data_IF_022999043494
#
_entry.id   IF_022999043494
#
_cell.length_a   1.000
_cell.length_b   1.000
_cell.length_c   1.000
_cell.angle_alpha   90.00
_cell.angle_beta   90.00
_cell.angle_gamma   90.00
#
_symmetry.space_group_name_H-M   'P 1'
#
loop_
_entity.id
_entity.type
_entity.pdbx_description
1 polymer ?
#
# COMPACT_ATOMS: atom_id res chain seq x y z
N UNK A 1 18.75 32.33 47.58
CA UNK A 1 17.90 31.60 46.82
C UNK A 1 18.58 30.72 45.80
N UNK A 2 18.38 29.82 45.18
CA UNK A 2 19.61 28.89 44.45
C UNK A 2 18.00 28.18 43.60
N UNK A 3 17.89 28.48 42.61
CA UNK A 3 16.66 28.03 41.69
C UNK A 3 16.91 26.29 41.40
N UNK A 4 16.74 25.23 41.74
CA UNK A 4 17.12 23.97 41.34
C UNK A 4 16.06 23.94 39.97
N UNK A 5 16.83 23.28 38.96
CA UNK A 5 16.07 22.84 37.74
C UNK A 5 16.36 21.65 37.95
N UNK A 6 15.06 20.94 38.43
CA UNK A 6 14.37 19.60 38.38
C UNK A 6 14.22 19.55 36.49
N UNK A 7 15.09 18.78 35.61
CA UNK A 7 14.77 18.16 34.84
C UNK A 7 14.17 17.16 34.62
N UNK A 8 13.08 17.78 33.76
CA UNK A 8 11.61 16.06 33.70
C UNK A 8 12.29 15.22 32.72
N UNK A 9 12.91 14.02 32.96
CA UNK A 9 13.26 13.30 32.29
C UNK A 9 12.30 12.32 31.85
N UNK A 10 11.45 12.99 30.72
CA UNK A 10 10.83 12.04 29.94
C UNK A 10 11.05 10.38 29.87
N UNK A 11 10.49 9.76 30.34
CA UNK A 11 10.75 8.08 29.89
C UNK A 11 9.88 7.75 28.71
N UNK A 12 10.48 7.91 27.96
CA UNK A 12 10.15 7.51 25.75
C UNK A 12 9.98 6.19 26.83
N UNK A 13 8.49 5.81 26.81
CA UNK A 13 8.38 4.52 26.54
C UNK A 13 8.64 3.73 25.48
N UNK A 14 10.10 3.17 24.87
CA UNK A 14 10.00 2.76 23.60
C UNK A 14 9.12 1.25 23.51
N UNK A 15 8.48 1.33 22.53
CA UNK A 15 7.54 0.50 22.55
C UNK A 15 8.33 -0.67 21.19
N UNK A 16 8.77 -1.67 22.36
CA UNK A 16 9.10 -2.25 21.48
C UNK A 16 8.97 -3.16 19.98
N UNK A 17 9.73 -2.45 18.90
CA UNK A 17 9.51 -3.21 17.73
C UNK A 17 9.72 -4.65 17.12
N UNK A 18 8.70 -5.02 16.52
CA UNK A 18 9.14 -6.59 16.09
C UNK A 18 10.59 -7.22 15.33
N UNK A 19 11.32 -6.85 15.95
CA UNK A 19 12.88 -7.11 15.42
C UNK A 19 13.28 -8.55 15.18
N UNK A 20 13.50 -9.31 16.44
CA UNK A 20 13.59 -10.70 16.14
C UNK A 20 12.83 -11.55 16.61
N UNK A 21 12.21 -12.97 16.09
CA UNK A 21 11.62 -13.64 16.26
C UNK A 21 10.52 -13.54 16.01
N UNK A 22 10.07 -12.35 15.56
CA UNK A 22 8.54 -12.40 15.12
C UNK A 22 7.47 -13.11 14.20
N UNK A 23 8.38 -13.90 13.29
CA UNK A 23 7.38 -14.99 12.97
C UNK A 23 7.86 -16.13 13.90
N UNK A 24 7.63 -16.41 15.18
CA UNK A 24 7.82 -17.55 16.09
C UNK A 24 6.38 -17.67 15.71
N UNK A 25 6.30 -19.26 15.76
CA UNK A 25 4.70 -19.69 15.48
C UNK A 25 3.90 -20.06 16.38
N UNK A 26 3.01 -19.16 16.63
CA UNK A 26 2.03 -19.69 17.61
C UNK A 26 0.92 -21.03 17.00
N UNK A 27 0.71 -21.78 17.88
CA UNK A 27 -0.08 -23.33 17.56
C UNK A 27 -1.01 -23.13 18.28
N UNK A 28 -1.17 -22.39 19.28
CA UNK A 28 -2.53 -22.00 20.02
C UNK A 28 -3.79 -22.05 19.28
N UNK A 29 -4.88 -23.18 19.76
CA UNK A 29 -6.32 -22.50 19.45
C UNK A 29 -7.11 -21.29 19.20
N UNK A 30 -7.31 -20.87 18.45
CA UNK A 30 -7.91 -19.23 18.96
C UNK A 30 -9.39 -19.13 17.88
N UNK A 31 -10.54 -19.71 18.31
CA UNK A 31 -12.04 -19.79 17.94
C UNK A 31 -12.15 -18.23 17.62
N UNK A 32 -12.69 -18.33 16.31
CA UNK A 32 -13.09 -17.12 14.72
C UNK A 32 -12.14 -15.79 14.76
N UNK A 33 -10.40 -16.42 14.81
CA UNK A 33 -9.29 -15.70 14.46
C UNK A 33 -9.16 -16.07 12.77
N UNK A 34 -8.88 -14.86 11.90
CA UNK A 34 -8.84 -15.13 10.58
C UNK A 34 -7.70 -15.19 10.30
N UNK A 35 -7.06 -15.91 9.58
CA UNK A 35 -6.01 -16.95 8.82
C UNK A 35 -5.74 -15.87 7.61
N UNK A 36 -4.43 -14.87 7.66
CA UNK A 36 -4.09 -14.60 6.06
C UNK A 36 -2.86 -15.08 5.66
N UNK A 37 -2.65 -15.71 4.56
CA UNK A 37 -1.40 -15.92 3.81
C UNK A 37 -1.39 -15.18 2.86
N UNK A 38 0.15 -14.73 3.05
CA UNK A 38 0.79 -14.12 2.35
C UNK A 38 2.05 -14.46 1.68
N UNK A 39 2.27 -13.92 0.14
CA UNK A 39 3.27 -14.41 -0.73
C UNK A 39 3.81 -13.13 -0.77
N UNK A 40 5.50 -13.73 -0.28
CA UNK A 40 6.32 -12.45 -0.21
C UNK A 40 7.37 -12.49 -1.20
N UNK A 41 7.91 -11.50 -2.08
CA UNK A 41 8.86 -10.93 -2.87
C UNK A 41 9.64 -10.17 -2.02
N UNK A 42 11.00 -10.56 -1.74
CA UNK A 42 12.04 -9.42 -1.15
C UNK A 42 13.40 -9.18 -1.74
N UNK A 43 14.31 -8.18 -1.42
CA UNK A 43 15.52 -8.06 -1.46
C UNK A 43 16.15 -7.40 -0.25
N UNK A 44 15.62 -8.27 0.23
CA UNK A 44 16.04 -8.50 2.00
C UNK A 44 16.82 -9.20 2.09
N UNK A 45 18.19 -9.43 2.70
CA UNK A 45 19.35 -10.57 3.38
C UNK A 45 18.42 -11.66 4.03
N UNK A 46 18.25 -12.85 3.99
CA UNK A 46 17.58 -13.92 5.21
C UNK A 46 18.28 -12.97 6.81
N UNK A 47 17.57 -13.34 7.65
CA UNK A 47 18.32 -13.08 8.49
C UNK A 47 19.05 -13.89 9.71
N UNK A 48 20.15 -14.31 10.35
CA UNK A 48 20.37 -15.22 10.80
C UNK A 48 19.60 -15.87 12.20
N UNK A 49 18.72 -14.90 12.82
CA UNK A 49 18.43 -14.63 13.89
C UNK A 49 17.20 -15.32 13.76
N UNK A 50 16.85 -16.85 15.01
CA UNK A 50 15.77 -17.33 14.85
C UNK A 50 14.04 -16.42 14.38
N UNK A 51 13.47 -17.45 13.84
CA UNK A 51 12.36 -16.98 13.34
C UNK A 51 12.12 -15.27 13.27
N UNK A 52 12.88 -14.75 12.45
CA UNK A 52 13.28 -13.56 11.86
C UNK A 52 13.08 -13.78 10.37
N UNK A 53 13.43 -14.25 9.37
CA UNK A 53 13.81 -14.15 8.36
C UNK A 53 14.10 -13.44 7.19
N UNK A 54 13.78 -12.39 7.73
CA UNK A 54 14.36 -11.27 6.74
C UNK A 54 14.88 -10.04 7.80
N UNK A 55 16.28 -9.60 7.16
CA UNK A 55 16.80 -8.54 8.07
C UNK A 55 16.76 -6.79 7.25
N UNK A 56 17.20 -6.07 8.10
CA UNK A 56 17.16 -4.68 7.34
C UNK A 56 18.03 -5.16 5.78
N UNK A 57 19.51 -6.14 6.08
CA UNK A 57 20.13 -5.81 4.88
C UNK A 57 19.92 -5.69 3.91
N UNK A 58 21.26 -5.77 2.97
CA UNK A 58 20.36 -5.92 1.41
C UNK A 58 21.45 -7.67 1.21
N UNK A 59 19.86 -8.32 0.29
CA UNK A 59 20.72 -9.45 0.03
C UNK A 59 21.14 -9.53 -1.34
N UNK A 60 21.91 -10.26 -1.73
CA UNK A 60 22.42 -10.77 -2.84
C UNK A 60 21.87 -10.82 -4.14
N UNK A 61 20.80 -11.33 -3.84
CA UNK A 61 19.37 -11.73 -5.05
C UNK A 61 17.94 -11.72 -4.65
N UNK A 62 17.31 -11.25 -5.25
CA UNK A 62 15.55 -11.27 -4.90
C UNK A 62 15.16 -13.10 -4.21
N UNK A 63 14.41 -12.75 -3.00
CA UNK A 63 14.15 -14.11 -2.23
C UNK A 63 12.91 -13.94 -2.15
N UNK A 64 12.27 -15.29 -1.83
CA UNK A 64 10.74 -15.62 -1.36
C UNK A 64 10.93 -16.31 -0.12
N UNK A 65 9.18 -16.04 0.17
CA UNK A 65 8.84 -16.70 1.06
C UNK A 65 6.87 -16.95 1.10
N UNK A 66 6.66 -17.32 2.07
CA UNK A 66 4.93 -17.04 2.69
C UNK A 66 4.70 -17.10 3.96
N UNK A 67 4.08 -16.33 4.13
CA UNK A 67 4.12 -16.45 5.65
C UNK A 67 2.04 -16.34 6.05
N UNK A 68 1.41 -16.99 7.06
CA UNK A 68 0.17 -17.00 7.31
C UNK A 68 0.02 -16.18 8.26
N UNK A 69 -0.47 -15.76 8.61
CA UNK A 69 -0.85 -14.44 9.65
C UNK A 69 -2.20 -14.43 10.50
N UNK A 70 -2.50 -15.17 11.68
CA UNK A 70 -3.85 -14.59 12.42
C UNK A 70 -3.85 -13.24 12.82
N UNK A 71 -5.43 -13.09 12.33
CA UNK A 71 -6.09 -11.99 13.11
C UNK A 71 -6.93 -12.45 14.35
N UNK A 72 -6.66 -11.71 15.29
CA UNK A 72 -7.72 -11.73 16.50
C UNK A 72 -8.64 -11.37 16.38
N UNK A 73 -9.70 -12.23 16.96
CA UNK A 73 -11.91 -11.69 16.48
C UNK A 73 -11.88 -10.41 16.64
N UNK A 74 -11.03 -9.72 18.04
CA UNK A 74 -11.23 -8.57 18.98
C UNK A 74 -10.42 -7.53 18.18
N UNK A 75 -10.10 -7.71 16.70
CA UNK A 75 -9.18 -7.22 15.76
C UNK A 75 -9.94 -5.55 16.27
N UNK A 76 -9.11 -4.15 16.02
CA UNK A 76 -9.63 -3.14 15.71
C UNK A 76 -9.09 -2.63 14.33
N UNK A 77 -9.79 -1.92 13.78
CA UNK A 77 -9.11 -1.63 11.96
C UNK A 77 -8.18 -0.64 12.22
N UNK A 78 -7.50 -0.43 11.71
CA UNK A 78 -5.94 0.44 11.57
C UNK A 78 -4.95 -0.46 12.60
N UNK A 79 -4.87 -1.07 13.51
CA UNK A 79 -4.18 -1.65 14.33
C UNK A 79 -3.34 -2.76 14.56
N UNK A 80 -2.62 -3.02 14.65
CA UNK A 80 -1.79 -4.21 14.99
C UNK A 80 -1.56 -4.68 16.27
N UNK A 81 -2.26 -5.47 16.75
CA UNK A 81 -2.52 -5.78 18.00
C UNK A 81 -1.13 -6.57 18.54
N UNK A 82 -0.08 -6.08 18.50
CA UNK A 82 1.47 -6.72 19.00
C UNK A 82 1.75 -7.39 20.42
N UNK A 83 2.16 -8.91 20.31
CA UNK A 83 2.03 -9.61 21.31
C UNK A 83 3.54 -8.52 22.05
N UNK A 84 2.97 -8.90 23.91
CA UNK A 84 4.78 -8.44 24.19
C UNK A 84 5.56 -9.47 24.79
N UNK A 85 5.17 -10.55 24.23
CA UNK A 85 5.85 -11.90 24.17
C UNK A 85 5.70 -12.64 23.25
N UNK A 86 6.80 -13.11 22.73
CA UNK A 86 6.28 -13.74 21.24
C UNK A 86 6.58 -15.42 21.91
N UNK A 87 5.36 -16.05 20.47
CA UNK A 87 4.93 -15.92 19.85
C UNK A 87 3.25 -15.38 19.90
N UNK A 88 3.16 -14.83 21.06
CA UNK A 88 2.08 -14.12 21.25
C UNK A 88 0.57 -15.54 21.88
N UNK A 89 -0.43 -14.66 21.86
CA UNK A 89 -2.13 -15.19 21.96
C UNK A 89 -2.55 -14.85 20.77
N UNK A 90 -3.13 -16.16 19.77
CA UNK A 90 -3.81 -15.66 18.56
C UNK A 90 -5.01 -14.97 18.78
N UNK A 91 -6.19 -15.46 20.19
CA UNK A 91 -6.97 -15.14 20.01
C UNK A 91 -7.27 -13.27 20.74
N UNK A 92 -5.96 -12.56 20.94
CA UNK A 92 -5.77 -11.35 21.38
C UNK A 92 -4.72 -10.52 20.37
N UNK A 93 -3.69 -11.54 19.95
CA UNK A 93 -2.54 -10.41 19.11
C UNK A 93 -2.62 -11.19 17.78
N UNK A 94 -2.21 -10.08 16.68
CA UNK A 94 -1.37 -10.77 15.29
C UNK A 94 -0.45 -11.41 15.74
N UNK A 95 -0.12 -12.99 15.21
CA UNK A 95 0.43 -14.31 15.68
C UNK A 95 0.99 -14.63 14.21
N UNK A 96 2.31 -15.13 13.83
CA UNK A 96 2.39 -15.84 13.04
C UNK A 96 1.89 -17.50 13.20
N UNK A 97 1.02 -18.21 11.75
CA UNK A 97 0.78 -19.34 12.33
C UNK A 97 1.21 -20.59 11.49
N UNK A 98 2.41 -20.28 10.43
CA UNK A 98 3.19 -20.70 9.52
C UNK A 98 4.29 -19.39 8.40
N UNK A 99 5.19 -19.94 8.79
CA UNK A 99 6.30 -18.83 7.97
C UNK A 99 7.24 -20.22 7.08
N UNK A 100 7.61 -19.84 5.83
CA UNK A 100 8.80 -20.60 5.20
C UNK A 100 8.88 -19.70 4.04
N UNK A 101 10.40 -20.33 3.46
CA UNK A 101 10.71 -19.90 2.73
C UNK A 101 10.21 -20.47 1.03
N UNK A 102 10.59 -19.98 -0.26
CA UNK A 102 9.93 -20.59 -1.27
C UNK A 102 11.63 -20.51 -1.94
N UNK A 103 11.72 -21.76 -2.93
CA UNK A 103 13.25 -21.95 -3.24
C UNK A 103 13.22 -20.48 -4.56
N UNK A 104 12.42 -20.31 -5.45
CA UNK A 104 12.88 -19.48 -6.67
C UNK A 104 11.58 -18.70 -7.16
N UNK A 105 11.81 -17.66 -8.08
CA UNK A 105 10.41 -17.15 -8.93
C UNK A 105 9.49 -17.96 -9.28
N UNK A 106 9.78 -18.86 -9.89
CA UNK A 106 8.79 -20.33 -10.09
C UNK A 106 8.19 -20.59 -9.11
N UNK A 107 8.70 -20.86 -8.04
CA UNK A 107 7.64 -21.54 -6.68
C UNK A 107 7.00 -20.29 -6.42
N UNK A 108 7.52 -19.68 -6.27
CA UNK A 108 6.60 -18.18 -5.56
C UNK A 108 5.16 -18.56 -6.98
N UNK A 109 5.54 -18.06 -8.06
CA UNK A 109 4.74 -17.89 -8.49
C UNK A 109 3.29 -19.10 -9.28
N UNK A 110 3.97 -20.01 -8.74
CA UNK A 110 3.56 -21.80 -8.40
C UNK A 110 2.31 -21.69 -7.45
N UNK A 111 3.13 -20.88 -6.73
CA UNK A 111 2.64 -20.56 -4.77
C UNK A 111 1.26 -19.45 -4.92
N UNK A 112 1.21 -18.53 -5.69
CA UNK A 112 0.29 -17.71 -6.26
C UNK A 112 -0.62 -18.24 -6.93
N UNK A 113 -0.44 -19.12 -8.19
CA UNK A 113 -1.82 -19.58 -9.06
C UNK A 113 -2.01 -20.72 -7.93
N UNK A 114 -1.97 -21.65 -7.26
CA UNK A 114 -2.43 -22.08 -6.42
C UNK A 114 -3.39 -21.54 -5.25
N UNK A 115 -3.01 -20.61 -4.92
CA UNK A 115 -3.83 -19.54 -4.13
C UNK A 115 -5.02 -18.91 -4.91
N UNK A 116 -4.78 -18.45 -6.15
CA UNK A 116 -5.85 -18.26 -7.19
C UNK A 116 -6.76 -19.20 -7.57
N UNK A 117 -6.25 -20.41 -7.72
CA UNK A 117 -7.52 -21.60 -7.78
C UNK A 117 -8.28 -22.19 -7.11
N UNK A 118 -8.00 -21.84 -5.80
CA UNK A 118 -8.84 -22.08 -4.64
C UNK A 118 -9.87 -21.00 -4.31
N UNK A 119 -9.72 -20.01 -5.07
CA UNK A 119 -11.06 -18.86 -5.12
C UNK A 119 -11.79 -18.75 -7.09
N UNK A 120 -12.72 -18.04 -6.38
CA UNK A 120 -14.40 -18.00 -6.91
C UNK A 120 -13.47 -17.09 -8.45
N UNK A 121 -13.76 -16.86 -9.85
CA UNK A 121 -13.28 -16.43 -11.02
C UNK A 121 -12.83 -14.64 -10.39
N UNK A 122 -13.95 -14.31 -10.37
CA UNK A 122 -14.06 -12.78 -10.04
C UNK A 122 -13.37 -12.55 -8.89
N UNK A 123 -12.77 -13.13 -8.27
CA UNK A 123 -11.68 -13.22 -6.71
C UNK A 123 -10.44 -13.19 -6.91
N UNK A 124 -10.53 -13.83 -8.24
CA UNK A 124 -8.61 -14.14 -8.65
C UNK A 124 -8.03 -12.79 -8.81
N UNK A 125 -7.92 -11.81 -8.27
CA UNK A 125 -7.20 -10.75 -8.17
C UNK A 125 -5.41 -10.96 -7.14
N UNK A 126 -4.52 -10.18 -7.54
CA UNK A 126 -3.68 -10.45 -6.83
C UNK A 126 -3.68 -8.60 -5.64
N UNK A 127 -3.38 -8.94 -4.80
CA UNK A 127 -3.02 -7.34 -4.01
C UNK A 127 -1.40 -7.06 -3.50
N UNK A 128 -0.72 -6.35 -4.17
CA UNK A 128 0.47 -6.07 -4.22
C UNK A 128 0.61 -5.10 -3.23
N UNK A 129 1.68 -5.14 -2.10
CA UNK A 129 1.70 -4.10 -1.38
C UNK A 129 3.36 -3.56 -0.74
N UNK A 130 3.47 -2.32 -1.23
CA UNK A 130 5.04 -1.95 -0.74
C UNK A 130 5.40 -1.16 0.31
N UNK A 131 5.83 -1.46 1.24
CA UNK A 131 5.92 -0.63 2.26
C UNK A 131 6.90 0.55 2.42
N UNK A 132 7.39 1.39 3.23
CA UNK A 132 7.97 2.62 3.30
C UNK A 132 9.02 2.70 3.85
N UNK A 133 9.75 3.78 4.21
CA UNK A 133 10.87 4.02 5.04
C UNK A 133 10.71 3.17 6.54
N UNK A 134 11.78 3.35 6.88
CA UNK A 134 12.19 3.22 8.49
C UNK A 134 10.80 1.94 8.90
N UNK A 135 10.95 0.62 8.09
CA UNK A 135 9.94 -0.72 7.98
C UNK A 135 10.94 -1.43 8.22
N UNK A 136 10.76 -2.66 9.71
CA UNK A 136 11.35 -3.69 9.74
C UNK A 136 10.44 -4.70 8.96
N UNK A 137 10.88 -5.97 8.64
CA UNK A 137 10.47 -6.78 7.94
C UNK A 137 9.16 -7.36 8.44
N UNK A 138 9.25 -7.55 9.70
CA UNK A 138 7.71 -8.05 10.34
C UNK A 138 7.10 -7.29 10.21
N UNK A 139 7.27 -5.94 10.58
CA UNK A 139 6.20 -4.70 10.36
C UNK A 139 5.76 -4.54 9.01
N UNK A 140 6.25 -4.59 8.09
CA UNK A 140 5.97 -4.26 6.84
C UNK A 140 4.45 -5.51 6.51
N UNK A 141 5.25 -6.89 7.19
CA UNK A 141 3.74 -8.01 6.92
C UNK A 141 2.81 -8.17 7.66
N UNK A 142 3.17 -7.67 8.60
CA UNK A 142 1.82 -8.03 9.97
C UNK A 142 1.00 -6.88 10.09
N UNK A 143 1.36 -5.37 8.92
CA UNK A 143 1.01 -4.49 8.42
C UNK A 143 0.04 -4.62 7.45
N UNK A 144 0.87 -5.46 6.41
CA UNK A 144 -0.07 -5.90 5.33
C UNK A 144 -1.02 -6.89 5.53
N UNK A 145 -0.96 -7.82 6.47
CA UNK A 145 -1.95 -8.77 7.32
C UNK A 145 -3.00 -7.69 7.78
N UNK A 146 -3.10 -6.61 8.41
CA UNK A 146 -4.47 -6.18 8.34
C UNK A 146 -4.70 -5.18 7.37
N UNK A 147 -3.69 -4.67 6.61
CA UNK A 147 -4.49 -3.92 5.85
C UNK A 147 -5.79 -4.98 4.78
N UNK A 148 -5.13 -6.27 4.48
CA UNK A 148 -5.41 -7.23 3.90
C UNK A 148 -7.33 -7.58 4.69
N UNK A 149 -7.13 -7.73 5.63
CA UNK A 149 -8.26 -7.89 6.67
C UNK A 149 -9.20 -7.01 6.62
N UNK A 150 -8.81 -5.22 6.78
CA UNK A 150 -9.61 -4.44 7.35
C UNK A 150 -10.35 -4.20 6.16
N UNK A 151 -9.54 -4.23 5.01
CA UNK A 151 -10.24 -4.28 3.66
C UNK A 151 -11.06 -4.97 3.20
N UNK A 152 -11.47 -6.30 3.30
CA UNK A 152 -12.09 -7.50 3.28
C UNK A 152 -11.49 -7.91 1.80
N UNK A 153 -10.40 -8.04 1.31
CA UNK A 153 -9.81 -8.15 -0.01
C UNK A 153 -9.61 -10.14 -0.32
N UNK A 154 -10.99 -10.05 -0.78
CA UNK A 154 -10.83 -11.56 -1.24
C UNK A 154 -9.66 -12.16 -1.70
N UNK A 155 -8.61 -11.60 -2.88
CA UNK A 155 -7.91 -12.50 -3.12
C UNK A 155 -6.44 -12.65 -2.78
N UNK A 156 -5.67 -12.76 -3.67
CA UNK A 156 -4.48 -13.07 -3.19
C UNK A 156 -3.20 -12.27 -2.77
N UNK A 157 -3.12 -11.80 -1.33
CA UNK A 157 -2.39 -10.83 -1.03
C UNK A 157 -0.65 -11.45 -1.08
N UNK A 158 0.30 -10.08 -1.70
CA UNK A 158 1.54 -10.64 -2.01
C UNK A 158 2.47 -9.06 -1.79
N UNK A 159 3.17 -9.29 -0.76
CA UNK A 159 4.16 -8.31 -0.41
C UNK A 159 5.28 -8.20 -0.86
N UNK A 160 5.81 -6.83 -1.03
CA UNK A 160 6.88 -6.69 -1.78
C UNK A 160 7.97 -5.89 -0.82
N UNK A 161 8.82 -6.61 -0.14
CA UNK A 161 9.32 -5.74 0.95
C UNK A 161 11.10 -5.63 0.33
N UNK A 162 11.52 -4.46 1.06
CA UNK A 162 13.12 -4.05 0.18
C UNK A 162 13.50 -3.88 1.63
N UNK A 163 15.42 -3.76 1.52
CA UNK A 163 16.06 -3.39 2.66
C UNK A 163 16.33 -2.07 3.52
N UNK A 164 14.71 -2.10 3.93
CA UNK A 164 14.92 -1.13 4.67
C UNK A 164 15.63 -1.44 6.26
N UNK A 165 15.96 -0.54 6.90
CA UNK A 165 16.71 -0.76 8.43
C UNK A 165 15.38 -0.61 9.42
N UNK A 166 14.60 -0.19 9.52
CA UNK A 166 13.56 0.30 10.33
C UNK A 166 14.07 0.99 10.97
N UNK A 167 14.83 1.95 10.75
CA UNK A 167 15.67 3.25 11.53
C UNK A 167 15.58 4.38 11.01
N UNK A 168 15.16 5.45 12.14
CA UNK A 168 14.95 6.85 11.53
C UNK A 168 16.43 7.39 11.56
N UNK A 169 17.38 6.98 11.36
CA UNK A 169 18.57 7.73 10.83
C UNK A 169 19.31 7.25 9.44
N UNK A 170 18.49 5.98 8.98
CA UNK A 170 19.11 5.52 8.29
C UNK A 170 18.51 5.51 6.62
N UNK A 171 18.05 6.93 6.49
CA UNK A 171 17.22 7.57 5.34
C UNK A 171 17.77 7.45 3.84
N UNK A 172 19.43 7.70 3.83
CA UNK A 172 19.92 7.16 2.82
C UNK A 172 19.82 6.05 2.53
N UNK A 173 20.44 5.37 3.68
CA UNK A 173 20.51 3.76 3.12
C UNK A 173 19.44 3.33 2.84
N UNK A 174 18.03 3.43 3.51
CA UNK A 174 16.69 3.20 2.89
C UNK A 174 16.80 4.03 1.63
N UNK A 175 16.66 4.96 0.90
CA UNK A 175 17.04 5.33 -0.10
C UNK A 175 17.62 5.01 -1.15
N UNK A 176 18.96 4.19 -0.75
CA UNK A 176 19.48 3.52 -2.08
C UNK A 176 19.22 2.04 -1.56
N UNK A 177 19.06 1.58 -0.44
CA UNK A 177 18.06 0.19 -0.72
C UNK A 177 16.83 0.26 -1.48
N UNK A 178 15.93 1.18 -1.29
CA UNK A 178 14.31 1.36 -2.51
C UNK A 178 15.26 1.27 -4.38
N UNK A 179 16.28 2.45 -4.62
CA UNK A 179 16.89 2.37 -5.54
C UNK A 179 16.83 1.02 -5.96
N UNK A 180 18.01 0.22 -5.62
CA UNK A 180 18.38 -1.07 -5.98
C UNK A 180 17.53 -2.12 -5.87
N UNK A 181 16.48 -2.01 -5.46
CA UNK A 181 15.10 -2.89 -5.50
C UNK A 181 14.52 -2.99 -6.81
N UNK A 182 14.28 -2.28 -7.52
CA UNK A 182 13.65 -1.79 -8.65
C UNK A 182 13.71 -2.68 -9.69
N UNK A 183 14.65 -3.76 -9.94
CA UNK A 183 14.90 -4.39 -10.72
C UNK A 183 14.21 -5.80 -10.15
N UNK A 184 13.83 -5.76 -9.32
CA UNK A 184 13.54 -6.61 -7.89
C UNK A 184 12.14 -6.60 -8.20
N UNK A 185 11.72 -5.60 -7.90
CA UNK A 185 9.83 -5.45 -8.47
C UNK A 185 9.80 -5.21 -9.45
N UNK A 186 10.31 -5.39 -10.67
CA UNK A 186 10.24 -5.16 -12.18
C UNK A 186 10.29 -6.81 -12.22
N UNK A 187 11.04 -7.32 -12.14
CA UNK A 187 10.77 -8.75 -12.07
C UNK A 187 9.43 -9.89 -11.04
N UNK A 188 8.76 -9.12 -10.35
CA UNK A 188 8.41 -9.69 -8.90
C UNK A 188 6.65 -9.07 -9.97
N UNK A 189 6.80 -8.07 -11.11
CA UNK A 189 5.27 -7.51 -11.35
C UNK A 189 5.68 -8.74 -12.27
N UNK A 190 6.47 -8.96 -13.39
CA UNK A 190 6.72 -10.03 -14.49
C UNK A 190 6.23 -11.63 -13.94
N UNK A 191 6.28 -11.97 -12.85
CA UNK A 191 5.92 -13.07 -12.45
C UNK A 191 4.59 -13.25 -12.25
N UNK A 192 4.28 -12.18 -11.92
CA UNK A 192 2.85 -12.02 -11.73
C UNK A 192 2.31 -11.57 -12.59
N UNK A 193 2.75 -11.56 -13.42
CA UNK A 193 1.77 -10.87 -14.87
C UNK A 193 2.10 -12.07 -15.50
N UNK A 194 2.90 -13.81 -15.64
CA UNK A 194 2.64 -14.68 -15.72
C UNK A 194 2.00 -16.05 -15.18
N UNK A 195 1.20 -14.99 -13.81
CA UNK A 195 0.54 -15.88 -13.25
C UNK A 195 -0.80 -16.20 -13.66
N UNK A 196 -2.12 -16.84 -13.16
CA UNK A 196 -3.08 -17.13 -13.37
C UNK A 196 -4.01 -15.71 -13.06
N UNK A 197 -3.46 -14.34 -12.38
CA UNK A 197 -4.61 -13.20 -11.92
C UNK A 197 -5.04 -12.75 -12.76
N UNK A 198 -6.44 -12.77 -12.31
CA UNK A 198 -7.21 -11.55 -13.63
C UNK A 198 -7.07 -10.11 -13.48
N UNK A 199 -6.62 -9.71 -12.65
CA UNK A 199 -5.88 -8.45 -12.61
C UNK A 199 -4.47 -8.46 -11.04
N UNK A 200 -3.65 -7.10 -11.46
CA UNK A 200 -2.79 -6.96 -10.19
C UNK A 200 -3.32 -5.52 -9.73
N UNK A 201 -3.89 -5.40 -8.48
CA UNK A 201 -3.54 -4.34 -7.99
C UNK A 201 -2.46 -3.83 -6.95
N UNK A 202 -1.77 -2.64 -6.74
CA UNK A 202 -0.91 -2.37 -6.23
C UNK A 202 -1.15 -1.34 -5.24
N UNK A 203 -0.44 -0.78 -4.10
CA UNK A 203 -0.36 -0.43 -3.29
C UNK A 203 0.69 0.08 -2.65
N UNK A 204 1.33 1.07 -2.63
CA UNK A 204 3.01 1.65 -2.55
C UNK A 204 2.54 2.78 -1.62
N UNK A 205 3.26 2.78 -0.19
CA UNK A 205 3.09 3.33 1.01
C UNK A 205 5.00 4.55 0.55
N UNK A 206 4.50 5.68 1.17
CA UNK A 206 5.73 6.69 1.36
C UNK A 206 6.73 5.71 0.47
N UNK A 207 8.36 6.09 0.62
CA UNK A 207 9.40 6.03 0.42
C UNK A 207 9.25 4.55 -0.68
N UNK A 208 8.12 3.28 -0.50
CA UNK A 208 7.38 2.43 -1.52
C UNK A 208 7.27 3.25 -2.22
N UNK A 209 6.41 4.25 -2.57
CA UNK A 209 5.95 5.06 -3.85
C UNK A 209 7.20 5.48 -4.80
N UNK A 210 7.88 5.75 -4.23
CA UNK A 210 9.34 6.48 -5.25
C UNK A 210 9.80 4.73 -5.73
N UNK A 211 10.48 3.69 -5.36
CA UNK A 211 10.46 2.50 -5.94
C UNK A 211 9.40 2.29 -7.02
N UNK A 212 8.36 2.01 -6.55
CA UNK A 212 6.97 1.91 -8.00
C UNK A 212 7.17 2.66 -8.87
N UNK A 213 7.60 3.81 -8.70
CA UNK A 213 7.41 5.15 -9.81
C UNK A 213 8.87 4.86 -10.49
N UNK A 214 10.04 4.55 -10.04
CA UNK A 214 10.97 3.98 -10.39
C UNK A 214 11.31 3.18 -11.36
N UNK A 215 10.57 2.07 -10.67
CA UNK A 215 10.27 0.89 -11.18
C UNK A 215 9.62 1.02 -12.75
N UNK A 216 8.37 1.39 -12.89
CA UNK A 216 7.19 1.75 -13.65
C UNK A 216 7.86 2.97 -15.38
N UNK A 217 9.09 3.43 -14.20
CA UNK A 217 9.85 4.44 -14.89
C UNK A 217 10.74 3.52 -16.11
N UNK A 218 11.35 2.42 -15.50
CA UNK A 218 12.23 1.64 -16.15
C UNK A 218 11.39 0.86 -17.22
N UNK A 219 10.79 0.13 -17.19
CA UNK A 219 9.59 -0.83 -18.03
C UNK A 219 9.42 0.57 -19.09
N UNK A 220 9.73 -0.33 -20.58
CA UNK A 220 9.09 0.66 -21.50
C UNK A 220 7.51 0.50 -21.86
N UNK A 221 7.16 1.66 -22.13
CA UNK A 221 5.77 2.21 -22.43
C UNK A 221 5.23 1.12 -22.38
N UNK A 222 5.43 0.68 -24.22
CA UNK A 222 4.60 0.08 -24.72
C UNK A 222 4.57 -1.46 -24.26
N UNK A 223 5.14 -1.96 -22.85
CA UNK A 223 5.46 -2.69 -22.53
C UNK A 223 4.14 -2.52 -20.95
N UNK A 224 4.20 -1.60 -20.60
CA UNK A 224 3.31 -1.33 -19.92
C UNK A 224 1.84 -0.80 -20.51
N UNK A 225 1.73 -0.74 -21.57
CA UNK A 225 0.83 -0.33 -22.93
C UNK A 225 -0.18 -2.00 -22.65
N UNK A 226 0.76 -2.59 -23.15
CA UNK A 226 0.20 -4.33 -23.51
C UNK A 226 -0.17 -4.66 -22.23
N UNK A 227 0.53 -4.52 -21.00
CA UNK A 227 0.11 -4.74 -19.46
C UNK A 227 -1.14 -4.37 -18.36
N UNK A 228 -1.72 -3.02 -19.70
CA UNK A 228 -2.86 -2.40 -18.84
C UNK A 228 -4.16 -3.07 -18.58
N UNK A 229 -4.21 -4.32 -18.94
CA UNK A 229 -5.48 -5.12 -18.71
C UNK A 229 -5.29 -5.63 -17.59
N UNK A 230 -4.44 -6.12 -17.00
CA UNK A 230 -3.77 -6.71 -16.21
C UNK A 230 -3.79 -5.86 -15.20
N UNK A 231 -3.02 -4.66 -15.11
CA UNK A 231 -2.90 -3.66 -13.74
C UNK A 231 -4.16 -3.30 -13.82
N UNK A 232 -4.57 -3.33 -12.24
CA UNK A 232 -5.68 -2.99 -11.65
C UNK A 232 -5.74 -1.41 -11.05
N UNK A 233 -6.11 -1.30 -9.96
CA UNK A 233 -5.51 0.27 -9.21
C UNK A 233 -4.42 0.13 -8.64
N UNK A 234 -3.58 1.16 -8.69
CA UNK A 234 -2.77 1.83 -8.58
C UNK A 234 -2.58 2.99 -8.04
N UNK A 235 -2.02 2.61 -5.95
CA UNK A 235 -2.39 3.64 -4.85
C UNK A 235 -1.15 4.09 -5.00
N UNK A 236 -1.10 5.24 -4.40
CA UNK A 236 0.67 5.55 -3.79
C UNK A 236 0.36 6.47 -2.56
N UNK A 237 0.03 5.78 -1.60
CA UNK A 237 -0.25 6.51 0.11
C UNK A 237 0.66 7.23 0.40
N UNK A 238 0.43 8.27 0.71
CA UNK A 238 1.78 9.63 1.28
C UNK A 238 2.98 9.45 0.32
N UNK A 239 2.92 9.97 -0.70
CA UNK A 239 4.13 9.77 -1.55
C UNK A 239 5.13 10.14 -1.00
N UNK A 240 6.22 10.07 -0.90
CA UNK A 240 7.78 10.59 -0.45
C UNK A 240 8.64 10.47 -2.10
N UNK A 241 8.36 11.27 -2.83
CA UNK A 241 8.49 11.60 -3.61
C UNK A 241 9.26 13.11 -3.81
N UNK A 242 9.98 13.93 -4.77
CA UNK A 242 9.92 14.89 -4.92
C UNK A 242 9.00 15.10 -6.17
N UNK A 243 8.51 16.15 -6.14
CA UNK A 243 7.38 16.84 -7.45
C UNK A 243 8.16 16.69 -8.41
N UNK A 244 9.37 17.44 -8.76
CA UNK A 244 9.84 17.48 -9.89
C UNK A 244 10.18 16.02 -10.65
N UNK A 245 10.86 15.08 -9.73
CA UNK A 245 11.30 14.06 -10.45
C UNK A 245 9.64 13.05 -10.60
N UNK A 246 8.85 13.29 -9.63
CA UNK A 246 7.68 12.71 -10.44
C UNK A 246 7.04 12.78 -11.21
N UNK A 247 6.88 14.11 -11.71
CA UNK A 247 7.16 15.61 -12.93
C UNK A 247 7.34 14.41 -14.24
N UNK A 248 8.63 13.65 -13.79
CA UNK A 248 9.91 13.15 -14.89
C UNK A 248 9.36 11.56 -14.86
N UNK A 249 8.96 11.33 -13.66
CA UNK A 249 8.62 10.04 -14.29
C UNK A 249 7.49 9.72 -15.00
N UNK A 250 6.22 10.58 -14.24
CA UNK A 250 5.06 10.50 -15.70
C UNK A 250 5.33 10.97 -17.12
N UNK A 251 6.36 12.02 -17.44
CA UNK A 251 5.86 11.90 -18.96
C UNK A 251 6.88 10.56 -19.52
N UNK A 252 7.73 10.25 -18.71
CA UNK A 252 8.45 9.21 -19.14
C UNK A 252 7.43 7.76 -18.90
N UNK A 253 6.55 7.67 -18.20
CA UNK A 253 5.61 6.51 -18.22
C UNK A 253 4.29 6.78 -19.25
N UNK A 254 4.17 8.21 -19.15
CA UNK A 254 2.84 8.78 -20.50
C UNK A 254 2.13 8.66 -19.23
N UNK A 255 0.73 8.81 -19.68
CA UNK A 255 -0.49 8.92 -18.95
C UNK A 255 -1.09 7.51 -19.21
N UNK A 256 -1.40 6.63 -17.57
CA UNK A 256 -1.84 5.20 -17.84
C UNK A 256 -3.06 5.37 -17.87
N UNK A 257 -3.18 4.27 -18.51
CA UNK A 257 -4.51 3.60 -19.09
C UNK A 257 -5.49 3.69 -17.91
N UNK A 258 -4.77 3.21 -16.28
CA UNK A 258 -6.01 3.99 -15.05
C UNK A 258 -5.26 4.97 -14.52
N UNK A 259 -6.21 5.57 -14.26
CA UNK A 259 -5.20 7.12 -13.31
C UNK A 259 -4.49 6.18 -11.90
N UNK A 260 -3.63 6.77 -11.87
CA UNK A 260 -3.04 6.82 -10.44
C UNK A 260 -3.51 7.10 -9.23
N UNK A 261 -4.46 6.52 -8.21
CA UNK A 261 -4.62 7.12 -7.18
C UNK A 261 -3.70 7.79 -6.37
N UNK A 262 -3.74 8.49 -5.75
CA UNK A 262 -2.69 9.75 -5.04
C UNK A 262 -3.63 9.58 -3.88
N UNK A 263 -3.08 9.49 -2.81
CA UNK A 263 -3.83 9.33 -1.20
C UNK A 263 -2.49 10.96 -0.26
N UNK A 264 -3.20 11.77 -0.06
CA UNK A 264 -2.19 13.05 0.66
C UNK A 264 -3.01 12.99 1.90
N UNK A 265 -2.12 13.52 2.51
CA UNK A 265 -2.05 14.46 3.71
C UNK A 265 -1.67 15.60 4.20
N UNK A 266 -2.23 16.73 3.98
CA UNK A 266 -0.95 18.11 3.82
C UNK A 266 -0.82 18.24 5.64
N UNK A 267 -1.21 17.50 6.32
CA UNK A 267 -0.51 17.55 8.40
C UNK A 267 0.28 16.34 7.99
N UNK A 268 0.95 15.76 7.12
CA UNK A 268 2.19 14.33 7.38
C UNK A 268 3.14 14.63 7.69
N UNK A 269 3.71 14.79 9.03
CA UNK A 269 4.77 14.78 9.89
C UNK A 269 6.30 14.54 9.15
N UNK A 270 6.09 13.00 8.72
CA UNK A 270 6.60 12.84 8.38
C UNK A 270 7.75 13.07 6.94
N UNK A 271 6.64 13.55 6.23
CA UNK A 271 7.10 14.08 4.85
C UNK A 271 7.86 15.07 4.84
N UNK A 272 7.34 16.35 6.01
CA UNK A 272 7.88 17.29 6.18
C UNK A 272 9.56 17.29 6.50
N UNK A 273 9.66 16.28 7.71
CA UNK A 273 11.47 15.72 7.89
C UNK A 273 12.16 15.29 6.13
N UNK A 274 10.97 14.62 5.75
CA UNK A 274 12.11 14.03 4.49
C UNK A 274 11.92 15.19 3.79
N UNK A 275 11.62 16.19 3.19
CA UNK A 275 11.30 17.53 2.53
C UNK A 275 12.55 17.88 3.19
N UNK A 276 12.82 18.51 4.23
CA UNK A 276 14.03 19.21 5.44
C UNK A 276 15.54 18.20 4.34
N UNK A 277 15.13 17.21 4.87
CA UNK A 277 16.29 16.80 4.66
C UNK A 277 16.99 16.55 3.12
N UNK A 278 15.92 16.43 2.09
CA UNK A 278 15.80 16.65 0.62
C UNK A 278 15.79 18.42 0.13
N UNK A 279 16.52 18.90 1.07
CA UNK A 279 16.92 20.42 0.01
C UNK A 279 15.48 21.50 0.49
N UNK A 280 14.61 21.08 1.05
CA UNK A 280 13.77 22.11 0.81
C UNK A 280 12.67 21.75 0.32
N UNK A 281 12.74 20.81 -0.64
CA UNK A 281 12.07 20.24 -2.19
C UNK A 281 10.14 20.03 -1.54
N UNK A 282 9.05 20.57 -2.12
CA UNK A 282 8.05 19.95 -1.72
C UNK A 282 7.81 17.65 -2.34
N UNK A 283 7.33 17.56 -1.56
CA UNK A 283 6.93 15.86 -1.92
C UNK A 283 5.25 15.60 -2.16
N UNK A 284 5.25 15.02 -3.14
CA UNK A 284 3.58 14.79 -4.11
C UNK A 284 2.63 14.51 -2.52
N UNK A 285 3.12 14.08 -1.57
CA UNK A 285 2.22 13.42 -0.73
C UNK A 285 1.92 14.45 0.92
N UNK A 286 2.85 15.97 0.05
CA UNK A 286 1.79 17.18 0.92
C UNK A 286 2.05 18.25 -0.21
N UNK A 287 1.78 17.78 -1.80
CA UNK A 287 1.69 19.25 -2.72
C UNK A 287 0.17 19.75 -2.37
N UNK A 288 0.38 21.31 -2.54
CA UNK A 288 -0.62 21.90 -2.45
C UNK A 288 -1.60 21.76 -3.86
N UNK A 289 -0.99 21.58 -5.03
CA UNK A 289 -1.31 21.91 -6.31
C UNK A 289 -1.89 20.46 -7.44
N UNK A 290 -3.34 20.46 -6.63
CA UNK A 290 -3.80 19.24 -6.49
C UNK A 290 -4.28 19.23 -8.35
N UNK A 291 -4.60 20.24 -8.51
CA UNK A 291 -4.92 20.53 -10.20
C UNK A 291 -4.03 19.97 -11.32
N UNK A 292 -2.33 20.25 -11.02
CA UNK A 292 -1.38 19.78 -11.63
C UNK A 292 -1.16 18.24 -11.84
N UNK A 293 -1.48 17.49 -10.64
CA UNK A 293 -1.41 16.41 -10.10
C UNK A 293 -2.34 15.43 -11.20
N UNK A 294 -3.84 15.68 -10.97
CA UNK A 294 -4.65 15.42 -12.28
C UNK A 294 -4.25 15.77 -13.34
N UNK A 295 -3.41 16.70 -13.59
CA UNK A 295 -3.37 16.91 -15.31
C UNK A 295 -2.07 15.54 -15.55
N UNK A 296 -1.36 15.47 -14.53
CA UNK A 296 -0.23 14.25 -14.99
C UNK A 296 -1.49 12.67 -14.94
N UNK A 297 -2.70 12.54 -15.09
CA UNK A 297 -3.65 11.69 -15.21
C UNK A 297 -4.15 10.67 -13.48
N UNK A 298 -3.27 11.46 -12.39
CA UNK A 298 -3.76 10.87 -11.14
C UNK A 298 -4.95 11.26 -10.71
N UNK A 299 -5.86 10.65 -10.03
CA UNK A 299 -7.06 11.11 -8.86
C UNK A 299 -6.25 11.09 -7.14
N UNK A 300 -6.90 12.34 -7.01
CA UNK A 300 -6.15 12.71 -5.89
C UNK A 300 -7.46 12.77 -4.62
N UNK A 301 -6.65 12.01 -3.73
CA UNK A 301 -7.60 11.73 -2.24
C UNK A 301 -7.10 12.60 -1.09
N UNK A 302 -7.69 13.49 -0.35
CA UNK A 302 -7.26 14.12 0.89
C UNK A 302 -7.69 13.70 1.79
N UNK A 303 -6.87 12.80 2.91
CA UNK A 303 -6.68 12.42 4.38
C UNK A 303 -6.79 13.16 4.95
N UNK A 304 -5.99 14.60 5.28
CA UNK A 304 -6.13 15.11 6.12
C UNK A 304 -6.97 15.26 7.30
N UNK A 305 -8.14 15.31 7.10
CA UNK A 305 -9.49 15.22 8.08
C UNK A 305 -9.42 13.91 8.52
N UNK A 306 -8.65 12.85 8.16
CA UNK A 306 -9.31 11.95 8.72
C UNK A 306 -7.46 11.70 10.22
N UNK A 307 -8.05 10.39 10.90
CA UNK A 307 -7.58 10.60 12.38
C UNK A 307 -6.66 9.38 12.17
N UNK A 308 -5.17 9.68 12.18
CA UNK A 308 -4.16 8.80 11.81
C UNK A 308 -3.67 7.92 13.14
N UNK A 309 -3.33 6.76 13.44
CA UNK A 309 -3.05 5.93 14.18
C UNK A 309 -2.05 6.20 14.60
N UNK A 310 -1.22 7.10 14.22
CA UNK A 310 0.08 7.41 14.45
C UNK A 310 0.00 8.43 14.60
N UNK A 311 1.06 8.83 15.17
CA UNK A 311 1.25 10.61 16.12
C UNK A 311 1.89 11.36 14.95
N UNK A 312 2.61 10.74 13.77
CA UNK A 312 3.11 11.87 12.60
C UNK A 312 2.33 11.37 11.81
N UNK A 313 1.02 11.24 11.65
CA UNK A 313 -0.13 11.30 10.80
C UNK A 313 0.32 10.39 9.04
N UNK A 314 1.15 9.97 9.25
CA UNK A 314 1.84 9.10 8.04
C UNK A 314 1.34 7.86 7.70
N UNK A 315 0.46 7.72 8.64
CA UNK A 315 0.02 5.98 8.60
C UNK A 315 -1.29 6.09 8.54
N UNK A 316 -1.80 7.78 8.33
CA UNK A 316 -3.57 7.24 7.96
C UNK A 316 -4.35 6.84 6.87
N UNK A 317 -3.60 6.01 5.50
CA UNK A 317 -3.93 4.81 4.79
C UNK A 317 -4.08 3.63 5.38
N UNK A 318 -3.85 3.64 6.38
CA UNK A 318 -4.33 2.54 7.02
C UNK A 318 -5.54 2.45 7.35
N UNK A 319 -6.40 3.51 7.90
CA UNK A 319 -8.02 3.72 7.43
C UNK A 319 -8.55 3.15 6.66
N UNK A 320 -8.19 3.32 4.85
CA UNK A 320 -8.73 3.03 4.15
C UNK A 320 -9.67 1.54 4.26
N UNK A 321 -9.17 0.75 4.79
CA UNK A 321 -10.01 -0.58 4.71
C UNK A 321 -11.48 0.28 5.17
N UNK A 322 -11.58 0.62 6.23
CA UNK A 322 -12.94 0.86 7.04
C UNK A 322 -13.28 2.49 6.20
N UNK A 323 -12.35 3.02 5.08
CA UNK A 323 -13.37 4.00 4.23
C UNK A 323 -13.30 3.33 3.00
N UNK A 324 -13.01 2.31 2.74
CA UNK A 324 -12.63 1.82 1.05
C UNK A 324 -14.23 1.53 0.45
N UNK A 325 -15.56 1.22 1.09
CA UNK A 325 -16.73 1.11 0.08
C UNK A 325 -17.37 2.50 0.30
N UNK A 326 -16.39 3.72 1.16
CA UNK A 326 -17.29 5.61 0.93
C UNK A 326 -16.28 5.56 -0.77
N UNK A 327 -14.98 4.90 -0.81
CA UNK A 327 -13.77 5.47 -1.81
C UNK A 327 -14.55 4.97 -2.69
N UNK A 328 -15.17 3.31 -2.96
CA UNK A 328 -15.44 2.99 -3.73
C UNK A 328 -16.39 3.63 -4.65
N UNK A 329 -17.93 4.12 -3.62
CA UNK A 329 -18.86 4.47 -4.07
C UNK A 329 -18.68 6.09 -4.73
N UNK A 330 -17.64 6.76 -4.28
CA UNK A 330 -17.62 8.24 -4.69
C UNK A 330 -16.84 8.00 -6.04
N UNK A 331 -15.69 7.03 -6.61
CA UNK A 331 -14.73 6.35 -7.80
C UNK A 331 -16.04 6.09 -8.78
N UNK A 332 -17.19 5.38 -8.35
CA UNK A 332 -18.17 4.78 -9.17
C UNK A 332 -18.87 5.76 -9.70
N UNK A 333 -19.87 6.89 -8.93
CA UNK A 333 -20.03 8.00 -9.05
C UNK A 333 -19.61 9.01 -9.61
N UNK A 334 -18.67 9.29 -10.07
CA UNK A 334 -17.69 9.70 -10.98
C UNK A 334 -17.67 8.84 -12.21
N UNK A 335 -17.94 7.63 -12.45
CA UNK A 335 -17.47 6.65 -13.74
C UNK A 335 -15.85 5.96 -13.65
N UNK A 336 -15.35 6.41 -12.68
CA UNK A 336 -14.33 6.07 -12.29
C UNK A 336 -14.00 4.71 -11.54
N UNK A 337 -15.48 3.41 -11.82
CA UNK A 337 -15.24 2.47 -11.42
C UNK A 337 -14.00 1.43 -11.68
N UNK A 338 -13.35 1.22 -10.92
CA UNK A 338 -12.09 -0.23 -11.85
C UNK A 338 -12.78 -1.37 -11.82
N UNK A 339 -14.13 -1.88 -11.64
CA UNK A 339 -14.53 -2.96 -11.85
C UNK A 339 -14.91 -2.94 -13.25
N UNK A 340 -16.07 -1.90 -14.28
CA UNK A 340 -16.05 -2.08 -15.28
C UNK A 340 -15.65 -1.51 -16.77
N UNK A 341 -14.71 -2.18 -17.15
CA UNK A 341 -14.67 -1.80 -18.74
C UNK A 341 -15.64 -1.89 -19.48
N UNK A 342 -16.79 -0.74 -19.38
CA UNK A 342 -17.59 -1.23 -20.29
C UNK A 342 -16.86 -1.25 -21.75
N UNK A 343 -17.42 -2.29 -22.93
CA UNK A 343 -17.27 -2.40 -24.12
C UNK A 343 -18.34 -0.82 -24.56
N UNK A 344 -17.76 -0.16 -25.35
CA UNK A 344 -18.55 1.04 -26.19
C UNK A 344 -19.73 0.40 -26.71
N UNK A 345 -20.78 0.08 -26.24
CA UNK A 345 -21.74 -0.14 -27.05
C UNK A 345 -23.22 0.26 -26.21
N UNK A 346 -23.49 1.15 -26.74
CA UNK A 346 -25.78 1.00 -27.05
C UNK A 346 -26.06 1.85 -25.67
N UNK A 347 -26.73 3.43 -25.93
CA UNK A 347 -27.68 3.51 -25.50
C UNK A 347 -29.37 3.32 -26.19
N UNK A 348 -29.68 2.32 -24.90
CA UNK A 348 -30.69 1.96 -25.03
C UNK A 348 -31.49 1.14 -23.36
N UNK A 349 -32.04 1.49 -22.62
CA UNK A 349 -32.53 1.20 -21.61
C UNK A 349 -32.08 0.95 -20.37
N UNK A 350 -32.04 1.61 -19.42
CA UNK A 350 -32.10 1.74 -18.07
C UNK A 350 -33.42 2.66 -17.70
N UNK A 351 -34.12 2.74 -18.05
CA UNK A 351 -35.69 3.87 -17.72
C UNK A 351 -36.36 3.46 -16.70
N UNK A 352 -35.82 3.89 -15.58
CA UNK A 352 -37.32 4.21 -14.45
C UNK A 352 -36.50 3.96 -13.37
N UNK A 353 -36.04 4.96 -12.76
CA UNK A 353 -36.66 5.65 -11.77
C UNK A 353 -35.65 6.61 -10.74
N UNK A 354 -35.48 7.60 -12.10
CA UNK A 354 -34.69 8.86 -11.76
C UNK A 354 -35.46 10.17 -11.36
N UNK A 355 -36.80 10.17 -11.19
CA UNK A 355 -37.78 10.86 -11.00
C UNK A 355 -38.11 11.54 -9.85
N UNK A 356 -37.57 11.00 -8.68
CA UNK A 356 -37.34 11.33 -7.47
C UNK A 356 -36.47 11.73 -6.61
N UNK A 357 -35.14 11.82 -7.85
CA UNK A 357 -33.46 12.74 -6.80
C UNK A 357 -33.35 14.27 -7.31
N UNK A 358 -34.56 14.88 -7.75
CA UNK A 358 -33.75 16.51 -8.24
C UNK A 358 -34.63 17.66 -7.77
N UNK A 359 -35.42 16.85 -6.19
CA UNK A 359 -36.45 17.91 -5.96
C UNK A 359 -36.01 18.21 -4.05
N UNK A 360 -34.67 17.91 -3.73
CA UNK A 360 -34.07 18.48 -2.32
C UNK A 360 -32.62 18.44 -2.34
N UNK A 361 -32.50 19.47 -2.97
CA UNK A 361 -30.90 20.34 -2.86
C UNK A 361 -31.31 21.03 -1.60
N UNK A 362 -31.46 20.32 -0.35
CA UNK A 362 -31.16 21.12 0.93
C UNK A 362 -30.17 19.72 1.50
N UNK A 363 -28.71 20.12 1.51
CA UNK A 363 -28.29 19.63 2.59
C UNK A 363 -28.48 18.49 3.10
N UNK A 364 -28.33 17.16 2.58
CA UNK A 364 -27.37 16.18 3.30
C UNK A 364 -25.40 16.07 2.76
N UNK A 365 -25.20 17.34 3.40
CA UNK A 365 -23.90 17.29 4.02
C UNK A 365 -23.79 16.14 4.72
N UNK A 366 -23.49 14.55 4.27
CA UNK A 366 -22.51 13.71 5.01
C UNK A 366 -21.21 14.06 4.61
N UNK A 367 -20.91 14.70 5.87
CA UNK A 367 -19.23 15.28 6.22
C UNK A 367 -18.56 14.07 5.95
N UNK A 368 -18.06 13.40 4.99
CA UNK A 368 -17.01 12.11 4.15
C UNK A 368 -16.03 13.42 5.22
N UNK A 369 -15.37 12.45 5.87
CA UNK A 369 -13.81 12.68 5.87
C UNK A 369 -12.58 12.66 5.42
N UNK A 370 -13.06 12.29 4.07
CA UNK A 370 -12.35 12.36 2.93
C UNK A 370 -12.86 12.84 1.60
N UNK A 371 -11.97 13.66 0.97
CA UNK A 371 -12.46 15.08 -0.12
C UNK A 371 -11.68 14.28 -1.50
N UNK A 372 -12.60 13.87 -2.38
CA UNK A 372 -12.03 14.08 -3.64
C UNK A 372 -11.52 15.52 -4.11
N UNK A 373 -10.51 15.65 -4.26
CA UNK A 373 -10.20 16.74 -4.57
C UNK A 373 -9.79 17.30 -6.35
N UNK A 374 -9.67 16.03 -6.93
CA UNK A 374 -9.73 16.21 -8.56
C UNK A 374 -9.89 14.95 -9.15
N UNK A 375 -10.21 15.38 -10.20
CA UNK A 375 -10.63 13.78 -11.49
C UNK A 375 -9.64 14.00 -12.81
N UNK A 376 -9.05 13.60 -13.22
CA UNK A 376 -8.49 13.55 -14.38
C UNK A 376 -9.34 13.78 -15.46
N UNK A 377 -9.53 15.48 -16.23
CA UNK A 377 -9.79 15.62 -17.41
C UNK A 377 -9.89 15.14 -18.56
N UNK A 378 -10.46 14.00 -19.24
CA UNK A 378 -10.05 13.85 -20.45
C UNK A 378 -10.63 14.86 -21.59
N UNK A 379 -9.19 15.59 -21.47
CA UNK A 379 -9.43 16.85 -22.91
C UNK A 379 -9.50 15.21 -24.22
N UNK A 380 -10.86 15.49 -24.65
CA UNK A 380 -11.34 14.70 -25.41
C UNK A 380 -10.85 15.66 -26.85
N UNK A 381 -9.64 15.27 -27.19
CA UNK A 381 -8.89 15.71 -28.75
C UNK A 381 -10.17 16.43 -29.80
N UNK A 382 -10.76 17.54 -29.75
CA UNK A 382 -10.65 18.29 -31.16
C UNK A 382 -9.44 18.50 -32.03
N UNK A 383 -9.05 17.84 -32.74
CA UNK A 383 -8.25 17.53 -33.57
C UNK A 383 -8.86 17.08 -34.92
N UNK A 384 -9.26 17.70 -35.87
CA UNK A 384 -9.45 17.88 -37.12
C UNK A 384 -10.40 17.12 -37.72
#
# INVERSE_FOLDING_TARGET
>A
MLVLLMGCVVLAGCAARPDVGALKVSDQPAAGATEHTILIATTRARADAPDTYFSGERGKRRDFARATISVPPAHKPGRVEWPSVLPGDPSRHFVAREAGYLDDGDSFRRAVNAALADRPAHERDVFVFIHGYNTLFAEGLYRFAQVVHDSGFTGVPVLFTWASRGNVTDYVYDLNSATVARDALEHTLAELMRSDARRIHIMAHSMGTWLLMETARQIPSGDLTRSADRIGQVVLAAPDIDIDVFKAQMRRIGKPPRPYMILLSKDDRALSLSSRIAGGKARVGGYENDRELAELGAVVVDLTDLDGPDATNHTKFTAIGAIAPQLQSVLAAQGLDPGEAQPATGLADAGRDLGSFVRSTAQIAVTLPVTLLTIPVALAGAAE
#
